data_IF_000754961706
#
_entry.id   IF_000754961706
#
_cell.length_a   1.000
_cell.length_b   1.000
_cell.length_c   1.000
_cell.angle_alpha   90.00
_cell.angle_beta   90.00
_cell.angle_gamma   90.00
#
_symmetry.space_group_name_H-M   'P 1'
#
loop_
_entity.id
_entity.type
_entity.pdbx_description
1 polymer ?
#
# COMPACT_ATOMS: atom_id res chain seq x y z
N UNK A 1 41.75 1.84 -6.45
CA UNK A 1 40.69 0.61 -6.17
C UNK A 1 39.72 1.08 -4.65
N UNK A 2 38.60 0.90 -4.75
CA UNK A 2 37.36 1.05 -3.50
C UNK A 2 36.74 0.20 -3.72
N UNK A 3 36.44 -0.19 -2.80
CA UNK A 3 35.48 -1.38 -2.48
C UNK A 3 33.89 -0.76 -1.48
N UNK A 4 33.08 -1.48 -2.20
CA UNK A 4 31.46 -0.58 -1.78
C UNK A 4 30.75 -1.98 -1.58
N UNK A 5 30.31 -2.33 -0.06
CA UNK A 5 29.22 -2.99 0.79
C UNK A 5 27.88 -2.08 0.75
N UNK A 6 27.54 -2.45 0.95
CA UNK A 6 25.48 -1.89 0.93
C UNK A 6 24.96 -2.95 2.05
N UNK A 7 24.43 -2.22 2.82
CA UNK A 7 23.29 -2.49 3.92
C UNK A 7 21.94 -2.45 3.17
N UNK A 8 21.60 -3.52 3.24
CA UNK A 8 19.55 -3.06 3.02
C UNK A 8 18.90 -3.11 4.00
N UNK A 9 17.99 -2.51 4.56
CA UNK A 9 16.99 -2.81 5.29
C UNK A 9 15.80 -2.47 4.74
N UNK A 10 14.64 -3.47 4.47
CA UNK A 10 13.27 -3.36 3.87
C UNK A 10 12.33 -4.01 4.53
N UNK A 11 10.97 -3.12 4.17
CA UNK A 11 9.73 -3.73 4.47
C UNK A 11 9.87 -5.22 4.18
N UNK A 12 9.53 -6.22 5.50
CA UNK A 12 9.27 -7.55 4.91
C UNK A 12 7.63 -7.52 4.98
N UNK A 13 7.10 -6.59 5.22
CA UNK A 13 5.39 -7.07 4.86
C UNK A 13 4.68 -5.41 4.49
N UNK A 14 4.49 -5.66 3.08
CA UNK A 14 3.92 -4.26 2.27
C UNK A 14 3.00 -3.30 3.72
N UNK A 15 3.04 -2.15 3.63
CA UNK A 15 2.46 -1.06 4.74
C UNK A 15 1.24 -1.38 4.34
N UNK A 16 0.50 -1.34 3.19
CA UNK A 16 -0.87 -1.79 3.31
C UNK A 16 -1.58 -2.97 3.82
N UNK A 17 -1.16 -3.85 3.73
CA UNK A 17 -1.18 -5.32 4.22
C UNK A 17 -1.36 -5.06 6.09
N UNK A 18 0.03 -4.51 6.12
CA UNK A 18 -0.18 -4.62 7.44
C UNK A 18 -1.06 -3.48 8.34
N UNK A 19 -1.53 -2.60 7.98
CA UNK A 19 -2.21 -1.81 8.46
C UNK A 19 -3.75 -2.52 8.13
N UNK A 20 -4.22 -3.17 7.04
CA UNK A 20 -5.74 -4.20 6.95
C UNK A 20 -5.40 -5.26 7.73
N UNK A 21 -4.43 -5.91 7.95
CA UNK A 21 -4.84 -7.54 9.06
C UNK A 21 -4.43 -6.80 10.13
N UNK A 22 -4.18 -5.39 10.62
CA UNK A 22 -4.23 -5.71 12.11
C UNK A 22 -5.53 -4.14 12.40
N UNK A 23 -6.12 -4.00 11.21
CA UNK A 23 -7.32 -3.18 11.41
C UNK A 23 -8.30 -3.23 12.79
N UNK A 24 -8.70 -4.18 12.85
CA UNK A 24 -9.97 -4.93 13.27
C UNK A 24 -10.52 -4.00 14.23
N UNK A 25 -9.59 -3.76 15.48
CA UNK A 25 -10.03 -3.38 17.03
C UNK A 25 -9.33 -2.01 16.96
N UNK A 26 -8.94 -0.92 15.55
CA UNK A 26 -8.20 0.06 15.47
C UNK A 26 -9.45 1.20 14.93
N UNK A 27 -9.23 1.94 16.74
CA UNK A 27 -9.89 3.50 16.43
C UNK A 27 -9.17 4.95 16.49
N UNK A 28 -8.97 5.71 15.72
CA UNK A 28 -8.33 6.99 15.42
C UNK A 28 -8.68 7.40 16.75
N UNK A 29 -7.77 8.09 17.55
CA UNK A 29 -7.53 8.82 18.92
C UNK A 29 -8.02 10.10 19.07
N UNK A 30 -8.43 10.85 19.54
CA UNK A 30 -8.87 12.27 19.51
C UNK A 30 -7.38 13.25 19.76
N UNK A 31 -7.08 14.05 18.44
CA UNK A 31 -5.76 14.33 18.09
C UNK A 31 -6.28 15.85 18.67
N UNK A 32 -5.57 16.36 20.14
CA UNK A 32 -5.98 17.95 20.31
C UNK A 32 -4.34 18.65 20.05
N UNK A 33 -3.23 17.90 19.51
CA UNK A 33 -2.18 17.85 19.42
C UNK A 33 -2.68 19.48 18.15
N UNK A 34 -1.90 20.64 18.16
CA UNK A 34 -1.47 22.04 17.17
C UNK A 34 -0.94 21.06 15.84
N UNK A 35 -0.58 20.30 16.25
CA UNK A 35 0.18 19.62 14.83
C UNK A 35 -0.05 17.63 14.88
N UNK A 36 -0.96 17.15 14.38
CA UNK A 36 -1.64 15.93 14.20
C UNK A 36 -1.24 15.55 13.57
N UNK A 37 -0.61 14.07 13.67
CA UNK A 37 -0.25 12.68 12.13
C UNK A 37 -1.25 12.94 11.18
N UNK A 38 -0.52 12.28 10.25
CA UNK A 38 -1.84 12.16 8.75
C UNK A 38 -2.31 10.44 9.44
N UNK A 39 -3.87 10.69 8.98
CA UNK A 39 -4.40 9.38 9.28
C UNK A 39 -3.42 8.28 9.18
N UNK A 40 -3.18 8.05 8.16
CA UNK A 40 -2.41 6.82 7.98
C UNK A 40 -0.74 6.65 8.77
N UNK A 41 -0.29 7.76 8.99
CA UNK A 41 1.22 7.61 10.01
C UNK A 41 0.09 7.47 11.52
N UNK A 42 -0.89 7.92 11.72
CA UNK A 42 -1.13 7.53 13.15
C UNK A 42 -1.60 6.50 13.54
N UNK A 43 -2.69 5.92 12.17
CA UNK A 43 -3.17 4.22 12.41
C UNK A 43 -1.70 3.83 12.33
N UNK A 44 -0.55 3.83 11.65
CA UNK A 44 0.31 2.79 11.88
C UNK A 44 1.57 3.23 12.97
N UNK A 45 1.65 4.10 13.53
CA UNK A 45 2.26 4.34 14.83
C UNK A 45 1.19 4.03 15.45
N UNK A 46 -0.03 3.45 16.18
CA UNK A 46 -1.23 2.90 16.63
C UNK A 46 -0.94 1.79 16.78
N UNK A 47 -1.17 1.00 15.08
CA UNK A 47 -0.45 -0.11 15.26
C UNK A 47 0.47 -1.04 16.02
N UNK A 48 1.70 -0.50 14.93
CA UNK A 48 2.87 -1.25 15.82
C UNK A 48 3.13 -0.73 17.04
N UNK A 49 2.47 0.55 18.06
CA UNK A 49 2.72 -0.45 19.47
C UNK A 49 2.01 -1.28 20.28
N UNK A 50 0.12 -1.80 19.42
CA UNK A 50 -0.22 -3.03 19.74
C UNK A 50 0.16 -4.14 19.64
N UNK A 51 1.11 -4.09 18.55
CA UNK A 51 1.71 -5.49 17.88
C UNK A 51 2.59 -6.09 18.48
N UNK A 52 3.29 -5.32 19.76
CA UNK A 52 4.71 -5.56 20.81
C UNK A 52 5.78 -5.31 19.69
N UNK A 53 5.88 -4.99 18.15
CA UNK A 53 6.81 -4.73 17.43
C UNK A 53 7.88 -3.91 18.68
N UNK A 54 9.11 -4.53 18.98
CA UNK A 54 9.85 -3.41 19.89
C UNK A 54 10.59 -2.38 19.30
N UNK A 55 10.49 -2.16 18.12
CA UNK A 55 11.35 -0.57 17.19
C UNK A 55 10.30 -0.03 16.23
N UNK A 56 8.60 -0.03 16.61
CA UNK A 56 7.93 1.04 16.52
C UNK A 56 8.20 0.94 14.96
N UNK A 57 8.53 0.25 14.45
CA UNK A 57 8.20 -0.33 12.66
C UNK A 57 7.62 -1.47 12.18
N UNK A 58 7.62 -1.77 11.19
CA UNK A 58 6.87 -2.43 9.98
C UNK A 58 8.23 -3.47 10.32
N UNK A 59 7.31 -4.72 10.15
CA UNK A 59 8.51 -5.78 10.21
C UNK A 59 10.18 -5.26 9.40
N UNK A 60 11.01 -5.01 9.87
CA UNK A 60 12.10 -4.81 8.62
C UNK A 60 12.85 -6.07 8.66
N UNK A 61 13.24 -6.58 7.35
CA UNK A 61 13.82 -7.20 7.06
C UNK A 61 15.34 -6.78 6.78
N UNK A 62 16.59 -7.76 7.00
CA UNK A 62 17.95 -7.01 6.94
C UNK A 62 18.20 -7.63 6.21
N UNK A 63 18.57 -8.14 4.75
CA UNK A 63 19.01 -9.41 3.97
C UNK A 63 20.34 -9.17 3.92
N UNK A 64 21.45 -10.06 4.34
CA UNK A 64 23.06 -10.42 3.91
C UNK A 64 23.33 -10.29 2.76
N UNK A 65 22.56 -10.67 1.83
CA UNK A 65 23.05 -11.35 0.20
C UNK A 65 21.57 -10.97 -0.58
N UNK A 66 21.31 -9.57 -0.93
CA UNK A 66 20.16 -9.36 -1.80
C UNK A 66 20.42 -8.16 -3.57
N UNK A 67 21.31 -8.25 -4.00
CA UNK A 67 21.94 -7.87 -5.07
C UNK A 67 21.35 -8.71 -6.46
N UNK A 68 21.21 -9.07 -7.62
CA UNK A 68 21.15 -10.15 -8.50
C UNK A 68 21.62 -10.86 -8.78
N UNK A 69 23.14 -11.06 -8.16
CA UNK A 69 24.21 -11.61 -8.38
C UNK A 69 24.62 -12.54 -7.03
N UNK A 70 23.80 -12.15 -5.77
CA UNK A 70 23.75 -12.94 -4.95
C UNK A 70 24.30 -12.57 -3.67
N UNK A 71 25.03 -10.93 -4.00
CA UNK A 71 26.15 -10.46 -3.23
C UNK A 71 25.33 -9.62 -2.39
N UNK A 72 26.62 -8.29 -1.86
CA UNK A 72 25.69 -6.99 -1.25
C UNK A 72 27.10 -5.78 -1.55
N UNK A 73 27.98 -6.06 -2.87
CA UNK A 73 28.28 -5.50 -3.05
C UNK A 73 27.94 -4.51 -4.08
N UNK A 74 29.05 -3.57 -4.93
CA UNK A 74 29.09 -2.57 -6.16
C UNK A 74 29.85 -2.66 -6.65
N UNK A 75 29.94 -3.04 -8.01
CA UNK A 75 31.18 -3.14 -8.80
C UNK A 75 31.34 -2.19 -10.01
N UNK A 76 32.69 -1.96 -10.10
CA UNK A 76 33.45 -1.39 -11.00
C UNK A 76 34.43 -1.95 -11.68
N UNK A 77 33.94 -3.05 -12.55
CA UNK A 77 33.93 -4.12 -13.49
C UNK A 77 33.95 -4.05 -14.71
N UNK A 78 33.53 -2.88 -15.31
CA UNK A 78 33.04 -2.58 -16.49
C UNK A 78 31.39 -3.86 -17.00
N UNK A 79 31.00 -4.37 -15.82
CA UNK A 79 29.60 -5.24 -16.13
C UNK A 79 29.41 -4.39 -15.08
N UNK A 80 27.66 -5.25 -14.61
CA UNK A 80 26.99 -4.65 -13.72
C UNK A 80 25.90 -3.46 -13.90
N UNK A 81 26.11 -3.15 -15.16
CA UNK A 81 25.58 -2.04 -15.65
C UNK A 81 26.83 -0.33 -15.14
N UNK A 82 28.12 -0.79 -14.70
CA UNK A 82 28.75 0.45 -14.65
C UNK A 82 28.83 1.40 -15.54
N UNK A 83 29.72 0.76 -17.16
CA UNK A 83 29.75 1.29 -18.45
C UNK A 83 30.94 0.87 -18.75
N UNK A 84 32.22 1.09 -17.61
CA UNK A 84 33.67 0.90 -18.02
C UNK A 84 34.40 -0.05 -16.76
N UNK A 85 35.19 -0.43 -16.65
CA UNK A 85 36.24 -1.11 -15.41
C UNK A 85 37.12 -0.05 -15.24
N UNK A 86 36.91 -0.24 -14.01
CA UNK A 86 37.84 0.92 -13.09
C UNK A 86 37.96 2.83 -13.08
N UNK A 87 36.08 2.93 -13.99
CA UNK A 87 36.13 4.35 -13.80
C UNK A 87 35.70 5.03 -12.27
N UNK A 88 35.63 3.94 -11.71
CA UNK A 88 34.93 5.05 -10.32
C UNK A 88 33.46 4.90 -10.32
N UNK A 89 32.79 4.52 -11.26
CA UNK A 89 31.46 3.78 -11.07
C UNK A 89 31.28 2.92 -10.45
N UNK A 90 30.48 2.41 -9.31
CA UNK A 90 30.07 1.59 -8.57
C UNK A 90 28.31 1.05 -9.18
N UNK A 91 28.26 -0.12 -9.81
CA UNK A 91 26.81 -0.39 -10.04
C UNK A 91 26.58 -1.80 -9.40
N UNK A 92 25.46 -2.19 -9.15
CA UNK A 92 24.68 -3.48 -8.98
C UNK A 92 23.48 -3.43 -9.54
N UNK A 93 22.34 -4.58 -9.61
CA UNK A 93 21.15 -4.53 -9.61
C UNK A 93 20.13 -5.22 -8.59
N UNK A 94 19.37 -4.28 -7.90
CA UNK A 94 18.35 -5.16 -6.67
C UNK A 94 16.82 -4.94 -7.68
N UNK A 95 16.39 -6.29 -7.26
CA UNK A 95 15.28 -6.17 -8.12
C UNK A 95 14.05 -6.94 -7.32
N UNK A 96 14.36 -6.55 -5.90
CA UNK A 96 12.99 -7.16 -4.79
C UNK A 96 12.59 -5.95 -4.37
N UNK A 97 11.97 -5.05 -5.14
CA UNK A 97 11.01 -3.61 -4.91
C UNK A 97 9.33 -4.47 -4.75
N UNK A 98 9.31 -5.41 -3.94
CA UNK A 98 8.40 -6.21 -3.77
C UNK A 98 7.40 -6.16 -2.80
N UNK A 99 7.73 -5.01 -2.09
CA UNK A 99 7.01 -4.83 -0.63
C UNK A 99 6.86 -3.15 -0.80
N UNK A 100 5.35 -2.76 0.02
CA UNK A 100 4.79 -1.36 0.00
C UNK A 100 6.02 -0.72 0.77
N UNK A 101 6.98 0.43 1.14
CA UNK A 101 7.17 0.60 2.31
C UNK A 101 8.70 1.72 1.93
N UNK A 102 9.48 1.73 2.87
CA UNK A 102 10.83 2.56 2.90
C UNK A 102 12.16 1.58 2.59
N UNK A 103 12.08 1.42 1.53
CA UNK A 103 13.79 0.58 1.32
C UNK A 103 14.87 1.79 1.97
N UNK A 104 15.54 1.35 2.99
CA UNK A 104 16.95 2.29 3.16
C UNK A 104 17.82 1.86 2.67
N UNK A 105 19.03 2.48 1.88
CA UNK A 105 20.15 1.89 1.73
C UNK A 105 21.15 2.39 2.47
N UNK A 106 22.55 1.66 3.32
CA UNK A 106 23.99 2.59 3.74
C UNK A 106 24.79 1.49 2.94
N UNK A 107 25.46 2.70 2.20
CA UNK A 107 26.46 2.22 1.43
C UNK A 107 27.76 3.05 2.31
N UNK A 108 29.07 1.85 2.65
CA UNK A 108 30.30 1.76 2.94
C UNK A 108 31.06 1.67 1.66
N UNK A 109 31.96 2.72 1.93
CA UNK A 109 32.87 2.85 0.80
C UNK A 109 34.32 3.08 1.18
N UNK A 110 35.09 2.05 0.95
CA UNK A 110 36.40 2.36 1.63
C UNK A 110 37.44 2.21 0.67
N UNK A 111 38.98 2.56 0.37
CA UNK A 111 39.79 2.49 -1.02
C UNK A 111 41.32 3.63 -0.83
N UNK A 112 42.04 3.35 -1.55
CA UNK A 112 42.95 4.50 -1.94
C UNK A 112 42.59 5.40 -2.46
N UNK A 113 43.27 6.52 -2.34
CA UNK A 113 43.48 7.91 -3.37
C UNK A 113 44.46 7.58 -4.14
N UNK A 114 45.02 8.05 -5.60
CA UNK A 114 45.60 7.74 -6.15
C UNK A 114 47.08 7.88 -5.79
N UNK A 115 47.08 8.99 -4.72
CA UNK A 115 48.24 9.16 -3.81
C UNK A 115 48.46 8.09 -2.57
N UNK A 116 47.78 7.21 -2.97
CA UNK A 116 48.18 6.31 -1.41
C UNK A 116 47.54 6.20 -0.25
N UNK A 117 46.32 7.41 0.21
CA UNK A 117 46.17 7.69 1.34
C UNK A 117 44.72 6.84 1.14
N UNK A 118 44.67 6.33 2.85
CA UNK A 118 43.44 5.32 2.86
C UNK A 118 42.43 6.57 3.20
N UNK A 119 40.85 6.21 2.73
CA UNK A 119 39.84 6.36 2.81
C UNK A 119 38.54 5.79 3.26
N UNK A 120 37.63 6.51 4.25
CA UNK A 120 36.37 5.75 4.32
C UNK A 120 35.06 6.65 3.95
N UNK A 121 33.92 6.53 3.66
CA UNK A 121 32.82 7.34 3.18
C UNK A 121 31.54 6.33 3.89
N UNK A 122 30.49 7.18 4.32
CA UNK A 122 29.25 6.14 4.32
C UNK A 122 28.15 7.39 4.11
N UNK A 123 27.25 6.61 3.18
CA UNK A 123 25.72 7.33 2.31
C UNK A 123 25.09 6.19 2.98
N UNK A 124 23.77 7.01 3.30
CA UNK A 124 22.26 6.73 3.52
C UNK A 124 21.40 7.22 2.52
N UNK A 125 20.69 6.57 1.91
CA UNK A 125 19.60 6.46 1.32
C UNK A 125 18.14 6.11 1.59
N UNK A 126 17.05 6.41 1.33
CA UNK A 126 15.98 5.88 1.57
C UNK A 126 15.01 6.01 0.21
N UNK A 127 14.52 5.02 -0.50
CA UNK A 127 13.38 4.98 -1.72
C UNK A 127 12.25 4.30 -1.04
N UNK A 128 10.96 5.14 -0.94
CA UNK A 128 9.51 4.77 -1.37
C UNK A 128 9.24 4.11 -1.97
N UNK A 129 8.81 2.45 -1.58
CA UNK A 129 7.94 1.37 -2.93
C UNK A 129 6.72 1.92 -2.74
N UNK A 130 5.34 2.03 -3.60
CA UNK A 130 4.51 2.03 -3.79
C UNK A 130 3.99 0.71 -4.28
N UNK A 131 3.00 0.10 -3.66
CA UNK A 131 2.16 -1.07 -4.54
C UNK A 131 1.53 -0.58 -6.03
N UNK A 132 1.72 -1.44 -7.31
CA UNK A 132 0.72 -0.99 -7.90
C UNK A 132 -0.45 -1.90 -8.28
N UNK A 133 -1.79 -1.85 -7.87
CA UNK A 133 -2.70 -2.75 -8.06
C UNK A 133 -3.23 -3.33 -9.21
N UNK A 134 -3.50 -4.70 -9.24
CA UNK A 134 -3.81 -5.68 -10.28
C UNK A 134 -5.08 -5.82 -10.48
N UNK A 135 -5.56 -5.54 -11.49
CA UNK A 135 -7.40 -5.31 -11.89
C UNK A 135 -7.66 -6.70 -11.63
N UNK A 136 -7.34 -7.92 -12.25
CA UNK A 136 -7.25 -9.23 -12.46
C UNK A 136 -6.95 -10.30 -10.98
N UNK A 137 -6.23 -9.80 -9.88
CA UNK A 137 -5.97 -10.06 -8.66
C UNK A 137 -6.92 -9.47 -7.80
N UNK A 138 -7.48 -8.20 -8.05
CA UNK A 138 -8.27 -7.68 -6.58
C UNK A 138 -9.86 -8.00 -6.90
N UNK A 139 -9.99 -8.44 -5.45
CA UNK A 139 -11.36 -8.66 -5.58
C UNK A 139 -12.31 -8.01 -5.32
N UNK A 140 -13.93 -8.23 -6.07
CA UNK A 140 -15.00 -7.81 -5.82
C UNK A 140 -16.07 -8.05 -5.10
N UNK A 141 -16.59 -8.17 -4.05
CA UNK A 141 -17.50 -9.14 -3.76
C UNK A 141 -18.59 -7.93 -3.40
N UNK A 142 -20.39 -8.43 -4.13
CA UNK A 142 -21.76 -8.21 -4.01
C UNK A 142 -22.18 -8.35 -2.69
N UNK A 143 -22.61 -8.11 -1.64
CA UNK A 143 -23.37 -8.11 -0.79
C UNK A 143 -25.02 -7.47 -0.71
N UNK A 144 -26.07 -8.40 -0.60
CA UNK A 144 -27.41 -8.09 -1.34
C UNK A 144 -28.13 -8.31 -0.18
N UNK A 145 -27.62 -8.84 1.13
CA UNK A 145 -27.93 -8.50 2.38
C UNK A 145 -28.10 -7.27 3.14
N UNK A 146 -28.30 -6.21 1.86
CA UNK A 146 -28.66 -4.54 2.71
C UNK A 146 -29.89 -4.17 2.71
N UNK A 147 -30.45 -3.69 3.99
CA UNK A 147 -31.86 -3.31 4.14
C UNK A 147 -32.14 -2.82 2.69
N UNK A 148 -33.59 -3.18 2.18
CA UNK A 148 -34.13 -2.55 1.49
C UNK A 148 -34.10 -0.72 1.42
N UNK A 149 -34.59 -0.05 0.78
CA UNK A 149 -35.06 1.22 0.85
C UNK A 149 -36.41 1.61 0.11
N UNK A 150 -37.44 1.72 0.96
CA UNK A 150 -38.52 0.98 0.20
C UNK A 150 -38.76 0.42 -0.60
N UNK A 151 -38.87 0.50 -2.40
CA UNK A 151 -39.37 0.04 -3.72
C UNK A 151 -37.84 -0.53 -4.20
N UNK A 152 -37.11 -0.50 -3.25
CA UNK A 152 -35.62 -0.15 -4.36
C UNK A 152 -34.78 -1.54 -4.16
N UNK A 153 -34.83 -2.24 -4.73
CA UNK A 153 -33.44 -3.04 -4.13
C UNK A 153 -32.08 -1.98 -3.56
N UNK A 154 -31.55 -2.92 -3.05
CA UNK A 154 -30.14 -2.93 -2.42
C UNK A 154 -28.86 -3.60 -2.48
N UNK A 155 -27.79 -3.18 -3.19
CA UNK A 155 -26.73 -4.13 -3.20
C UNK A 155 -25.25 -3.21 -2.79
N UNK A 156 -24.68 -3.75 -1.76
CA UNK A 156 -23.06 -3.06 -1.18
C UNK A 156 -21.99 -3.68 -2.68
N UNK A 157 -21.49 -3.02 -2.48
CA UNK A 157 -19.95 -3.35 -3.57
C UNK A 157 -19.10 -3.28 -2.66
N UNK A 158 -18.09 -3.99 -2.89
CA UNK A 158 -17.62 -3.85 -1.86
C UNK A 158 -15.96 -4.51 -2.39
N UNK A 159 -14.83 -3.28 -2.68
CA UNK A 159 -13.92 -3.52 -3.35
C UNK A 159 -12.52 -4.04 -2.72
N UNK A 160 -11.75 -5.49 -2.57
CA UNK A 160 -10.45 -5.06 -2.12
C UNK A 160 -9.12 -4.84 -3.06
N UNK A 161 -8.33 -4.27 -3.15
CA UNK A 161 -7.28 -3.84 -4.06
C UNK A 161 -6.04 -4.68 -3.62
N UNK A 162 -5.56 -5.58 -4.71
CA UNK A 162 -4.63 -6.08 -4.08
C UNK A 162 -3.56 -5.73 -5.67
N UNK A 163 -1.69 -5.72 -5.05
CA UNK A 163 -1.04 -6.52 -6.03
C UNK A 163 -0.86 -7.75 -6.88
N UNK A 164 -0.61 -7.93 -7.97
CA UNK A 164 0.20 -9.40 -8.68
C UNK A 164 0.45 -10.66 -7.33
N UNK A 165 0.67 -9.97 -6.27
CA UNK A 165 1.10 -11.59 -5.34
C UNK A 165 0.64 -11.50 -4.09
N UNK A 166 -0.98 -10.65 -4.42
CA UNK A 166 -2.06 -10.27 -3.35
C UNK A 166 -1.59 -10.01 -2.28
N UNK A 167 -0.21 -8.87 -1.80
CA UNK A 167 -0.40 -7.35 -1.29
C UNK A 167 -1.81 -6.72 -1.13
N UNK A 168 -1.96 -6.40 -0.26
CA UNK A 168 -3.63 -5.30 0.12
C UNK A 168 -2.80 -3.64 0.00
N UNK A 169 -3.70 -2.71 -0.81
CA UNK A 169 -3.34 -1.54 -1.10
C UNK A 169 -3.24 -1.05 0.70
N UNK A 170 -4.57 -1.70 1.31
CA UNK A 170 -4.69 -1.03 2.41
C UNK A 170 -5.14 0.23 2.31
N UNK A 171 -5.62 0.85 3.66
CA UNK A 171 -6.81 1.69 3.59
C UNK A 171 -6.02 3.25 3.36
N UNK A 172 -6.99 4.16 3.08
CA UNK A 172 -6.00 5.92 2.81
C UNK A 172 -6.41 6.06 1.26
N UNK A 173 -6.55 4.99 0.46
CA UNK A 173 -6.32 5.49 -1.09
C UNK A 173 -7.85 5.32 -2.04
N UNK A 174 -9.13 6.62 -0.52
CA UNK A 174 -10.07 6.43 -1.22
C UNK A 174 -10.31 7.19 -2.64
N UNK A 175 -9.08 8.23 -2.62
CA UNK A 175 -9.08 8.76 -4.58
C UNK A 175 -8.48 8.30 -5.67
N UNK A 176 -8.33 6.70 -5.03
CA UNK A 176 -7.68 5.80 -6.50
C UNK A 176 -8.41 4.67 -6.62
N UNK A 177 -9.66 4.76 -5.84
CA UNK A 177 -10.85 3.54 -6.09
C UNK A 177 -12.49 4.41 -6.74
N UNK A 178 -12.50 4.44 -7.46
CA UNK A 178 -14.00 4.73 -8.37
C UNK A 178 -14.61 3.79 -8.87
N UNK A 179 -16.01 3.45 -8.23
CA UNK A 179 -17.00 2.91 -8.30
C UNK A 179 -17.93 3.32 -8.89
N UNK A 180 -18.20 3.22 -10.66
CA UNK A 180 -19.76 3.99 -10.94
C UNK A 180 -20.62 2.77 -12.13
N UNK A 181 -22.21 3.40 -11.99
CA UNK A 181 -22.99 2.37 -12.62
C UNK A 181 -23.53 3.37 -13.51
N UNK A 182 -24.10 2.55 -14.75
CA UNK A 182 -24.59 3.05 -15.72
C UNK A 182 -26.22 2.95 -15.47
N UNK A 183 -26.97 2.72 -14.24
CA UNK A 183 -28.18 2.78 -13.89
C UNK A 183 -28.31 2.96 -12.08
N UNK A 184 -29.41 2.88 -11.61
CA UNK A 184 -29.41 2.77 -10.48
C UNK A 184 -28.99 4.48 -9.72
N UNK A 185 -28.98 4.49 -8.10
CA UNK A 185 -28.78 5.53 -7.71
C UNK A 185 -27.59 4.81 -6.68
N UNK A 186 -26.93 5.76 -6.33
CA UNK A 186 -25.50 5.24 -5.04
C UNK A 186 -26.27 6.09 -3.94
N UNK A 187 -26.47 5.54 -2.90
CA UNK A 187 -26.31 6.58 -1.57
C UNK A 187 -25.65 7.01 -1.34
N UNK A 188 -25.82 8.30 -0.40
CA UNK A 188 -24.85 9.07 -0.42
C UNK A 188 -24.23 8.56 1.01
N UNK A 189 -23.06 9.21 1.04
CA UNK A 189 -22.19 8.83 2.63
C UNK A 189 -22.52 9.05 3.89
N UNK A 190 -23.31 10.02 4.07
CA UNK A 190 -24.23 10.86 4.83
C UNK A 190 -25.40 10.14 5.96
N UNK A 191 -25.90 8.92 4.81
CA UNK A 191 -26.69 8.19 5.16
C UNK A 191 -26.40 6.72 5.06
N UNK A 192 -25.19 6.59 4.82
CA UNK A 192 -24.90 4.66 5.23
C UNK A 192 -24.14 4.67 6.33
N UNK A 193 -25.09 4.78 7.29
CA UNK A 193 -25.02 4.09 8.49
C UNK A 193 -24.32 2.69 8.24
N UNK A 194 -23.12 2.34 9.08
CA UNK A 194 -22.66 1.09 8.49
C UNK A 194 -23.17 -0.01 9.09
N UNK A 195 -23.99 -1.20 8.55
CA UNK A 195 -24.50 -2.12 8.88
C UNK A 195 -23.30 -3.44 9.17
N UNK A 196 -22.97 -2.82 10.31
CA UNK A 196 -21.55 -4.17 10.86
C UNK A 196 -21.83 -4.16 12.53
N UNK A 197 -21.55 -5.57 12.55
CA UNK A 197 -22.33 -6.32 14.17
C UNK A 197 -21.51 -5.44 15.08
N UNK A 198 -20.11 -4.89 14.54
CA UNK A 198 -18.65 -4.98 15.37
C UNK A 198 -18.61 -3.72 16.27
N UNK A 199 -19.86 -2.86 15.88
CA UNK A 199 -19.49 -1.32 16.51
C UNK A 199 -18.46 -0.87 16.61
N UNK A 200 -17.74 -0.52 14.82
CA UNK A 200 -16.70 -0.29 14.50
C UNK A 200 -17.29 1.37 13.64
N UNK A 201 -16.74 2.34 14.00
CA UNK A 201 -17.30 3.36 12.97
C UNK A 201 -15.98 3.59 12.00
N UNK A 202 -16.01 2.93 11.07
CA UNK A 202 -15.32 3.29 9.50
C UNK A 202 -15.23 4.22 9.40
N UNK A 203 -13.80 5.10 8.92
CA UNK A 203 -13.85 6.60 8.70
C UNK A 203 -14.54 7.55 7.88
N UNK A 204 -14.91 8.80 8.16
CA UNK A 204 -15.51 9.88 8.01
C UNK A 204 -15.88 9.59 6.63
N UNK A 205 -16.87 10.38 6.32
CA UNK A 205 -17.20 10.01 4.68
C UNK A 205 -15.82 11.01 3.97
N UNK A 206 -15.71 10.20 2.82
CA UNK A 206 -14.35 10.94 1.97
C UNK A 206 -15.05 11.72 1.38
N UNK A 207 -15.54 12.53 1.75
CA UNK A 207 -16.39 14.45 1.03
C UNK A 207 -17.09 13.50 0.15
N UNK A 208 -17.63 12.84 -0.27
CA UNK A 208 -17.87 11.99 -1.72
C UNK A 208 -18.40 10.58 -1.04
N UNK A 209 -19.63 9.81 -1.94
CA UNK A 209 -20.18 8.72 -1.38
C UNK A 209 -19.44 7.16 -0.95
N UNK A 210 -18.18 7.25 -1.04
CA UNK A 210 -17.35 6.10 -1.01
C UNK A 210 -17.08 5.61 0.05
N UNK A 211 -17.11 4.46 0.92
CA UNK A 211 -17.24 4.35 2.04
C UNK A 211 -15.52 3.71 1.83
N UNK A 212 -14.48 4.13 2.68
CA UNK A 212 -13.31 3.66 3.29
C UNK A 212 -13.09 2.89 4.52
N UNK A 213 -12.61 1.48 4.52
CA UNK A 213 -12.69 0.85 5.87
C UNK A 213 -11.55 0.74 5.83
N UNK A 214 -10.78 0.34 7.38
CA UNK A 214 -9.57 0.46 7.54
C UNK A 214 -8.33 -0.78 7.82
N UNK A 215 -9.88 -1.48 7.66
CA UNK A 215 -8.90 -3.10 6.63
C UNK A 215 -8.74 -3.06 5.15
N UNK A 216 -9.03 -1.79 4.38
CA UNK A 216 -8.97 -1.49 2.97
C UNK A 216 -9.46 -2.18 2.34
N UNK A 217 -10.96 -2.30 2.75
CA UNK A 217 -11.87 -2.66 1.74
C UNK A 217 -12.46 -0.83 1.55
N UNK A 218 -13.08 -0.76 0.33
CA UNK A 218 -13.51 0.16 -0.29
C UNK A 218 -15.15 -0.26 -0.94
N UNK A 219 -16.34 0.38 0.05
CA UNK A 219 -17.68 -0.06 -0.78
C UNK A 219 -18.62 1.69 -0.78
N UNK A 220 -19.69 1.07 -1.82
CA UNK A 220 -20.64 1.94 -2.26
C UNK A 220 -21.95 1.05 -2.05
N UNK A 221 -23.31 1.73 -1.67
CA UNK A 221 -24.31 0.91 -1.54
C UNK A 221 -25.08 1.21 -3.10
N UNK A 222 -25.98 0.47 -3.64
CA UNK A 222 -25.93 0.90 -5.16
C UNK A 222 -27.77 0.68 -4.48
N UNK A 223 -28.15 1.76 -5.21
CA UNK A 223 -30.12 1.65 -5.01
C UNK A 223 -30.73 1.33 -6.72
N UNK A 224 -31.34 0.79 -6.73
CA UNK A 224 -32.01 0.36 -8.26
C UNK A 224 -33.37 -0.65 -8.04
N UNK A 225 -33.92 -0.31 -8.99
CA UNK A 225 -35.28 -1.08 -9.05
C UNK A 225 -35.63 -2.46 -9.67
N UNK A 226 -35.92 -3.23 -8.81
CA UNK A 226 -36.48 -4.88 -8.77
C UNK A 226 -36.30 -5.06 -10.72
N UNK A 227 -35.61 -5.77 -11.26
CA UNK A 227 -35.66 -6.28 -12.22
C UNK A 227 -34.38 -5.35 -13.73
N UNK A 228 -34.23 -4.18 -12.67
CA UNK A 228 -33.13 -3.53 -14.01
C UNK A 228 -32.19 -4.72 -13.90
N UNK A 229 -31.01 -3.94 -15.13
CA UNK A 229 -29.77 -4.70 -15.20
C UNK A 229 -28.87 -3.87 -15.73
N UNK A 230 -27.84 -3.34 -14.62
CA UNK A 230 -27.02 -2.44 -14.05
C UNK A 230 -25.60 -2.61 -14.18
N UNK A 231 -24.57 -2.54 -15.22
CA UNK A 231 -23.38 -2.60 -14.88
C UNK A 231 -22.85 -1.54 -14.42
N UNK A 232 -21.84 -2.05 -13.58
CA UNK A 232 -20.87 -1.37 -12.75
C UNK A 232 -19.77 -1.59 -12.66
N UNK A 233 -19.04 -0.53 -13.35
CA UNK A 233 -17.62 -0.30 -13.45
C UNK A 233 -16.56 0.38 -12.45
N UNK A 234 -15.72 -0.24 -12.13
CA UNK A 234 -15.04 -0.31 -11.21
C UNK A 234 -13.39 0.44 -11.36
N UNK A 235 -12.77 1.00 -10.87
CA UNK A 235 -11.17 1.96 -11.31
C UNK A 235 -10.44 1.56 -10.30
N UNK A 236 -9.29 1.49 -10.41
CA UNK A 236 -8.17 1.25 -9.10
C UNK A 236 -7.43 1.91 -9.77
N UNK A 237 -6.82 3.17 -9.29
CA UNK A 237 -5.09 3.74 -9.51
C UNK A 237 -5.50 3.77 -11.29
N UNK A 238 -6.56 4.34 -11.90
CA UNK A 238 -7.05 4.72 -13.88
C UNK A 238 -6.80 2.77 -14.11
N UNK A 239 -6.70 1.76 -13.22
CA UNK A 239 -6.87 0.97 -14.24
C UNK A 239 -8.79 0.26 -13.95
N UNK A 240 -9.11 -0.24 -14.90
CA UNK A 240 -10.33 -0.82 -15.26
C UNK A 240 -10.43 -2.41 -14.74
N UNK A 241 -11.42 -2.29 -13.75
CA UNK A 241 -11.57 -3.91 -14.02
C UNK A 241 -12.79 -4.22 -14.78
N UNK A 242 -13.17 -5.79 -14.93
CA UNK A 242 -14.02 -5.78 -16.15
C UNK A 242 -15.63 -5.85 -15.12
N UNK A 243 -16.28 -5.29 -16.17
CA UNK A 243 -17.51 -4.98 -15.70
C UNK A 243 -18.30 -5.89 -14.59
N UNK A 244 -19.40 -5.55 -13.54
CA UNK A 244 -20.13 -6.44 -12.83
C UNK A 244 -21.27 -6.06 -13.54
N UNK A 245 -22.05 -7.23 -13.65
CA UNK A 245 -23.88 -6.87 -13.89
C UNK A 245 -24.31 -7.12 -12.70
N UNK A 246 -25.75 -6.16 -12.20
CA UNK A 246 -26.19 -6.11 -10.92
C UNK A 246 -27.73 -5.70 -11.22
N UNK A 247 -28.19 -7.18 -11.01
CA UNK A 247 -30.02 -7.74 -11.30
C UNK A 247 -30.82 -8.01 -10.01
#
# INVERSE_FOLDING_TARGET
DARVVVELARPGESLGTFLAKNSGDYRPGDTDSKDPLSPKAAMLQTLIRRTDQKDGQLPVVKPDKFFADGTNELWDDGKHRDGGERDGVFSNTYAQLDQEGTYSWRFFIEGRTPKGGYFTRLLTRGIWVGIGVDPRATKVELNYDVPRHSDLSAVQIIVLPVDRRGQLLGPFHPSDVKITANGGQFQGSDKQTPVTNDGVVYPQPDKGDLISHYDGRYSRILLFRPGEKIEVQITIQGMKLDPIIVS
#
